data_IF_953372509573
#
_entry.id   IF_953372509573
#
_cell.length_a   1.000
_cell.length_b   1.000
_cell.length_c   1.000
_cell.angle_alpha   90.00
_cell.angle_beta   90.00
_cell.angle_gamma   90.00
#
_symmetry.space_group_name_H-M   'P 1'
#
loop_
_entity.id
_entity.type
_entity.pdbx_description
1 polymer ?
#
# COMPACT_ATOMS: atom_id res chain seq x y z
N UNK A 1 -21.41 33.17 -61.38
CA UNK A 1 -20.66 31.63 -61.23
C UNK A 1 -19.16 31.77 -60.79
N UNK A 2 -18.96 31.37 -60.39
CA UNK A 2 -17.85 30.95 -59.34
C UNK A 2 -17.42 31.61 -57.59
N UNK A 3 -17.86 30.18 -57.06
CA UNK A 3 -17.56 30.52 -55.70
C UNK A 3 -16.65 29.88 -55.23
N UNK A 4 -15.48 30.38 -55.02
CA UNK A 4 -14.40 29.86 -54.50
C UNK A 4 -14.52 29.59 -53.26
N UNK A 5 -14.47 28.37 -52.72
CA UNK A 5 -14.83 27.44 -51.41
C UNK A 5 -12.95 27.29 -51.02
N UNK A 6 -12.77 28.69 -50.37
CA UNK A 6 -11.61 28.58 -49.30
C UNK A 6 -11.85 27.58 -47.89
N UNK A 7 -11.71 26.47 -48.08
CA UNK A 7 -11.15 25.47 -47.42
C UNK A 7 -10.34 25.49 -46.93
N UNK A 8 -9.94 26.31 -45.91
CA UNK A 8 -8.84 26.76 -45.01
C UNK A 8 -8.67 25.50 -43.88
N UNK A 9 -7.17 24.50 -44.22
CA UNK A 9 -6.91 23.84 -43.41
C UNK A 9 -6.80 24.07 -42.40
N UNK A 10 -7.57 24.46 -41.15
CA UNK A 10 -7.10 25.03 -39.83
C UNK A 10 -7.39 23.71 -38.79
N UNK A 11 -6.53 22.50 -39.05
CA UNK A 11 -6.13 21.12 -38.52
C UNK A 11 -5.20 21.24 -37.64
N UNK A 12 -4.28 22.22 -37.58
CA UNK A 12 -2.70 21.91 -36.78
C UNK A 12 -2.72 22.98 -35.64
N UNK A 13 -3.79 23.19 -34.78
CA UNK A 13 -3.45 23.69 -33.74
C UNK A 13 -4.41 23.35 -32.40
N UNK A 14 -4.24 21.71 -32.90
CA UNK A 14 -4.66 21.05 -31.24
C UNK A 14 -3.51 20.21 -30.92
N UNK A 15 -2.42 20.28 -30.15
CA UNK A 15 -1.22 19.47 -29.65
C UNK A 15 -0.01 20.44 -29.20
N UNK A 16 0.27 21.99 -28.95
CA UNK A 16 1.53 22.58 -28.67
C UNK A 16 1.65 23.51 -27.71
N UNK A 17 0.64 22.51 -26.57
CA UNK A 17 0.71 22.45 -25.09
C UNK A 17 0.82 21.13 -24.61
N UNK A 18 2.19 20.20 -25.12
CA UNK A 18 2.49 19.09 -24.64
C UNK A 18 3.01 19.48 -23.48
N UNK A 19 2.05 19.32 -22.01
CA UNK A 19 2.21 19.05 -21.16
C UNK A 19 3.32 18.31 -20.82
N UNK A 20 4.37 18.48 -20.83
CA UNK A 20 5.54 17.99 -20.40
C UNK A 20 5.39 16.71 -19.16
N UNK A 21 5.54 15.35 -19.32
CA UNK A 21 5.33 14.59 -18.52
C UNK A 21 5.98 15.46 -17.37
N UNK A 22 5.45 15.35 -15.94
CA UNK A 22 6.07 15.90 -14.94
C UNK A 22 7.30 15.30 -14.26
N UNK A 23 8.01 15.70 -14.59
CA UNK A 23 9.79 15.25 -14.42
C UNK A 23 9.02 13.91 -12.74
N UNK A 24 9.81 12.85 -12.91
CA UNK A 24 9.51 12.29 -11.78
C UNK A 24 9.58 13.24 -10.28
N UNK A 25 8.64 12.81 -9.67
CA UNK A 25 9.07 13.60 -7.97
C UNK A 25 10.59 13.05 -7.52
N UNK A 26 11.05 13.98 -7.00
CA UNK A 26 12.51 13.91 -6.53
C UNK A 26 12.44 12.64 -5.40
N UNK A 27 13.26 12.06 -5.20
CA UNK A 27 12.89 10.41 -4.41
C UNK A 27 13.19 10.93 -3.25
N UNK A 28 12.00 10.85 -2.37
CA UNK A 28 11.57 11.31 -0.84
C UNK A 28 13.40 10.48 0.05
N UNK A 29 13.66 11.28 0.41
CA UNK A 29 14.49 10.70 2.01
C UNK A 29 14.03 9.08 2.26
N UNK A 30 14.59 8.29 2.01
CA UNK A 30 14.65 7.17 2.77
C UNK A 30 14.51 7.49 4.37
N UNK A 31 13.71 7.71 4.92
CA UNK A 31 13.48 7.62 6.50
C UNK A 31 13.68 6.63 7.17
N UNK A 32 14.73 6.11 7.83
CA UNK A 32 14.71 5.68 8.50
C UNK A 32 14.42 5.24 9.92
N UNK A 33 13.13 6.06 10.30
CA UNK A 33 12.35 6.20 11.73
C UNK A 33 10.91 6.85 11.20
N UNK A 34 10.24 5.79 11.27
CA UNK A 34 8.80 5.55 11.49
C UNK A 34 8.05 6.78 11.46
N UNK A 35 6.62 7.21 10.60
CA UNK A 35 6.29 8.40 11.76
C UNK A 35 5.33 7.81 12.61
N UNK A 36 5.41 8.53 13.69
CA UNK A 36 4.05 8.48 15.07
C UNK A 36 2.98 7.46 14.87
N UNK A 37 2.18 7.60 14.08
CA UNK A 37 0.52 7.00 13.91
C UNK A 37 1.48 5.72 13.51
N UNK A 38 2.24 5.20 12.68
CA UNK A 38 3.07 4.05 12.18
C UNK A 38 3.66 3.03 13.11
N UNK A 39 3.67 3.92 14.09
CA UNK A 39 5.06 3.56 15.28
C UNK A 39 3.73 2.91 16.57
N UNK A 40 2.78 4.04 16.38
CA UNK A 40 1.68 3.55 17.62
C UNK A 40 0.87 2.26 16.98
N UNK A 41 0.39 2.12 15.35
CA UNK A 41 0.09 0.97 15.02
C UNK A 41 0.53 -0.59 14.46
N UNK A 42 1.94 -0.42 14.37
CA UNK A 42 2.90 -1.49 14.46
C UNK A 42 2.84 -2.16 16.15
N UNK A 43 2.91 -1.52 16.68
CA UNK A 43 2.93 -1.91 17.94
C UNK A 43 1.95 -2.42 18.75
N UNK A 44 0.40 -2.00 18.47
CA UNK A 44 -0.95 -2.47 18.16
C UNK A 44 -0.65 -3.96 17.56
N UNK A 45 -0.77 -3.73 16.49
CA UNK A 45 -0.46 -4.99 15.62
C UNK A 45 0.70 -6.41 16.00
N UNK A 46 1.07 -5.86 16.44
CA UNK A 46 2.67 -6.86 17.41
C UNK A 46 2.14 -7.33 18.82
N UNK A 47 1.29 -6.22 19.78
CA UNK A 47 0.43 -7.03 20.61
C UNK A 47 -0.59 -7.79 20.22
N UNK A 48 -1.35 -7.49 18.99
CA UNK A 48 -2.63 -8.48 18.41
C UNK A 48 -2.10 -10.00 18.09
N UNK A 49 -0.60 -9.98 17.23
CA UNK A 49 0.06 -10.90 16.83
C UNK A 49 0.50 -11.60 18.00
N UNK A 50 1.21 -11.25 19.25
CA UNK A 50 1.94 -12.36 20.37
C UNK A 50 0.58 -12.41 20.92
N UNK A 51 -0.85 -12.17 21.42
CA UNK A 51 -1.94 -12.68 21.49
C UNK A 51 -2.70 -13.60 21.05
N UNK A 52 -2.60 -13.83 19.56
CA UNK A 52 -3.44 -15.09 18.61
C UNK A 52 -2.33 -15.69 19.28
N UNK A 53 -0.85 -15.85 18.12
CA UNK A 53 -0.43 -16.60 18.59
C UNK A 53 -0.10 -17.47 20.08
N UNK A 54 -0.08 -17.03 21.14
CA UNK A 54 -0.49 -17.02 22.51
C UNK A 54 -1.67 -18.11 22.80
N UNK A 55 -3.27 -17.66 21.80
CA UNK A 55 -4.17 -18.03 22.34
C UNK A 55 -3.84 -19.19 21.15
N UNK A 56 -3.61 -19.19 20.19
CA UNK A 56 -3.68 -20.51 19.10
C UNK A 56 -2.95 -21.12 19.43
N UNK A 57 -1.53 -21.46 20.48
CA UNK A 57 -0.88 -22.47 20.61
C UNK A 57 -1.99 -23.39 21.87
N UNK A 58 -2.12 -22.67 22.55
CA UNK A 58 -2.81 -23.02 24.02
C UNK A 58 -4.04 -23.77 23.43
N UNK A 59 -5.06 -23.35 22.52
CA UNK A 59 -6.21 -23.81 21.71
C UNK A 59 -5.40 -25.40 21.28
N UNK A 60 -4.67 -25.25 20.31
CA UNK A 60 -4.19 -26.20 19.03
C UNK A 60 -3.90 -27.84 20.69
N UNK A 61 -3.01 -27.06 21.42
CA UNK A 61 -2.62 -28.16 22.48
C UNK A 61 -3.99 -28.82 23.68
N UNK A 62 -4.89 -28.31 23.58
CA UNK A 62 -6.14 -28.80 24.57
C UNK A 62 -6.69 -29.81 23.70
N UNK A 63 -6.94 -30.17 23.16
CA UNK A 63 -7.93 -30.89 21.88
C UNK A 63 -7.47 -31.10 20.47
N UNK A 64 -7.59 -32.46 19.45
CA UNK A 64 -7.32 -32.49 18.17
C UNK A 64 -8.97 -31.51 17.60
N UNK A 65 -10.28 -31.60 18.24
CA UNK A 65 -11.41 -30.68 17.73
C UNK A 65 -10.92 -29.47 17.86
N UNK A 66 -10.07 -28.63 18.62
CA UNK A 66 -9.94 -27.11 18.45
C UNK A 66 -8.33 -27.09 17.45
N UNK A 67 -7.85 -28.32 16.95
CA UNK A 67 -6.49 -27.43 16.39
C UNK A 67 -7.04 -26.99 15.22
N UNK A 68 -8.12 -26.52 14.24
CA UNK A 68 -8.31 -26.23 13.04
C UNK A 68 -8.43 -24.57 14.24
N UNK A 69 -9.36 -24.67 15.02
CA UNK A 69 -9.34 -22.86 15.49
C UNK A 69 -7.85 -22.27 16.00
N UNK A 70 -6.74 -23.19 16.53
CA UNK A 70 -5.78 -23.12 16.89
C UNK A 70 -4.75 -22.57 16.00
N UNK A 71 -5.16 -23.26 14.57
CA UNK A 71 -4.35 -22.73 13.32
C UNK A 71 -4.61 -21.70 13.22
N UNK A 72 -5.98 -21.66 12.85
CA UNK A 72 -6.64 -20.30 12.04
C UNK A 72 -6.13 -18.72 12.98
N UNK A 73 -6.14 -19.25 14.40
CA UNK A 73 -5.35 -18.00 15.10
C UNK A 73 -4.01 -17.77 15.20
N UNK A 74 -3.44 -18.82 15.13
CA UNK A 74 -1.90 -18.68 14.52
C UNK A 74 -1.73 -18.26 13.20
N UNK A 75 -2.58 -18.32 12.22
CA UNK A 75 -2.11 -17.68 11.25
C UNK A 75 -2.72 -16.09 11.49
N UNK A 76 -3.81 -15.83 11.53
CA UNK A 76 -4.20 -14.46 12.25
C UNK A 76 -3.08 -13.96 12.85
N UNK A 77 -2.03 -14.38 13.65
CA UNK A 77 -0.93 -13.79 14.60
C UNK A 77 0.53 -13.80 13.54
N UNK A 78 0.14 -14.71 12.90
CA UNK A 78 1.61 -14.55 11.79
C UNK A 78 1.31 -13.18 10.94
N UNK A 79 -0.07 -13.05 10.53
CA UNK A 79 -0.27 -11.86 9.45
C UNK A 79 -0.25 -10.77 10.36
N UNK A 80 -1.02 -10.64 11.58
CA UNK A 80 -0.40 -9.31 12.26
C UNK A 80 1.09 -9.19 13.02
N UNK A 81 1.75 -9.96 12.87
CA UNK A 81 3.52 -9.97 13.06
C UNK A 81 3.53 -9.16 11.73
N UNK A 82 3.23 -10.08 10.62
CA UNK A 82 3.91 -9.18 8.82
C UNK A 82 3.42 -7.74 9.23
N UNK A 83 2.30 -7.53 9.38
CA UNK A 83 1.88 -6.45 9.46
C UNK A 83 2.66 -5.43 10.54
N UNK A 84 2.83 -5.89 11.65
CA UNK A 84 3.73 -4.77 12.60
C UNK A 84 4.92 -4.84 11.91
N UNK A 85 5.36 -5.88 11.67
CA UNK A 85 7.04 -5.58 10.76
C UNK A 85 7.08 -4.24 9.77
N UNK A 86 5.93 -4.67 8.99
CA UNK A 86 5.89 -3.23 7.86
C UNK A 86 5.51 -2.16 8.66
N UNK A 87 4.79 -1.84 9.45
CA UNK A 87 4.93 -0.40 9.89
C UNK A 87 5.43 0.38 11.14
N UNK A 88 6.40 -0.86 11.82
CA UNK A 88 7.58 -0.88 12.69
C UNK A 88 8.62 -0.07 11.77
N UNK A 89 8.89 -1.06 10.94
CA UNK A 89 9.93 -0.52 9.47
C UNK A 89 9.76 0.68 8.68
N UNK A 90 8.83 1.33 8.93
CA UNK A 90 8.13 2.59 8.24
C UNK A 90 7.33 2.12 6.98
N UNK A 91 7.29 1.10 6.51
CA UNK A 91 6.36 0.92 5.09
C UNK A 91 6.93 1.48 3.78
N UNK A 92 7.01 0.62 2.88
CA UNK A 92 7.30 1.05 1.33
C UNK A 92 6.09 1.95 1.37
N UNK A 93 6.27 3.49 1.33
CA UNK A 93 5.53 4.58 0.13
C UNK A 93 5.60 3.90 -0.90
N UNK A 94 4.11 3.06 -1.04
CA UNK A 94 3.91 2.79 -2.99
C UNK A 94 3.92 4.39 -3.19
N UNK A 95 4.47 4.74 -4.25
CA UNK A 95 4.64 6.12 -4.87
C UNK A 95 3.47 6.38 -5.44
N UNK A 96 2.80 7.27 -4.50
CA UNK A 96 1.31 7.92 -5.21
C UNK A 96 1.47 8.85 -6.11
N UNK A 97 1.96 8.17 -7.40
CA UNK A 97 2.08 9.29 -8.78
C UNK A 97 0.41 8.81 -8.95
N UNK A 98 -0.60 9.53 -9.68
CA UNK A 98 -1.41 9.16 -10.05
C UNK A 98 -1.20 8.63 -11.27
N UNK A 99 -1.83 7.51 -11.13
CA UNK A 99 -1.75 6.41 -12.83
C UNK A 99 -2.13 7.52 -13.98
N UNK A 100 -0.95 7.73 -14.75
CA UNK A 100 -1.54 8.66 -16.08
C UNK A 100 -1.91 7.84 -16.83
#
# INVERSE_FOLDING_TARGET
>A
MAHQHEHGHDRDRHGADGELPHPPAPPEPRRIVPERPMLVRGLGMAALAGGLLWAGWNTAGKTWLLAPAGLLLGAGGLLSAWAAAIHLTGGERFDDHPFV
#
